data_IF_190076634268
#
_entry.id   IF_190076634268
#
_cell.length_a   1.000
_cell.length_b   1.000
_cell.length_c   1.000
_cell.angle_alpha   90.00
_cell.angle_beta   90.00
_cell.angle_gamma   90.00
#
_symmetry.space_group_name_H-M   'P 1'
#
loop_
_entity.id
_entity.type
_entity.pdbx_description
1 polymer ?
#
# COMPACT_ATOMS: atom_id res chain seq x y z
N UNK A 1 52.21 3.87 -13.27
CA UNK A 1 51.81 2.88 -13.71
C UNK A 1 51.06 1.83 -12.60
N UNK A 2 50.19 1.86 -12.54
CA UNK A 2 50.04 0.53 -11.30
C UNK A 2 49.83 -0.51 -12.14
N UNK A 3 50.52 -1.59 -11.69
CA UNK A 3 50.62 -3.20 -12.14
C UNK A 3 49.10 -4.05 -11.72
N UNK A 4 48.70 -4.46 -13.09
CA UNK A 4 47.78 -4.84 -12.88
C UNK A 4 47.96 -6.51 -12.60
N UNK A 5 47.37 -6.67 -11.49
CA UNK A 5 47.46 -7.75 -10.28
C UNK A 5 46.84 -9.57 -11.59
N UNK A 6 47.47 -10.11 -12.07
CA UNK A 6 46.98 -11.19 -12.94
C UNK A 6 46.14 -12.02 -11.84
N UNK A 7 45.91 -11.74 -10.54
CA UNK A 7 45.67 -12.84 -9.53
C UNK A 7 43.79 -12.79 -9.50
N UNK A 8 43.27 -11.86 -10.14
CA UNK A 8 41.57 -11.78 -9.81
C UNK A 8 41.03 -12.25 -11.01
N UNK A 9 40.30 -13.47 -10.66
CA UNK A 9 39.70 -13.84 -11.91
C UNK A 9 38.44 -13.32 -12.22
N UNK A 10 38.48 -12.63 -13.78
CA UNK A 10 37.30 -12.18 -14.56
C UNK A 10 35.98 -12.90 -14.79
N UNK A 11 36.69 -14.47 -15.39
CA UNK A 11 35.39 -15.46 -15.52
C UNK A 11 35.66 -16.56 -14.47
N UNK A 12 34.59 -16.92 -14.04
CA UNK A 12 34.74 -18.45 -13.91
C UNK A 12 34.14 -19.32 -14.44
N UNK A 13 34.88 -20.78 -15.16
CA UNK A 13 34.34 -21.53 -15.70
C UNK A 13 32.81 -21.91 -15.05
N UNK A 14 31.71 -22.29 -15.30
CA UNK A 14 30.05 -22.84 -15.53
C UNK A 14 30.51 -24.66 -14.97
N UNK A 15 31.36 -24.92 -15.43
CA UNK A 15 31.40 -26.38 -15.48
C UNK A 15 30.74 -27.17 -14.00
N UNK A 16 30.59 -28.08 -13.99
CA UNK A 16 29.68 -28.84 -12.62
C UNK A 16 31.01 -29.54 -11.94
N UNK A 17 31.09 -29.01 -10.55
CA UNK A 17 31.59 -29.55 -9.48
C UNK A 17 32.91 -28.88 -8.60
N UNK A 18 31.85 -27.63 -8.47
CA UNK A 18 33.08 -26.73 -7.62
C UNK A 18 31.60 -26.44 -6.38
N UNK A 19 32.19 -27.46 -4.98
CA UNK A 19 31.70 -27.56 -4.18
C UNK A 19 31.38 -25.43 -3.31
N UNK A 20 30.52 -25.63 -3.25
CA UNK A 20 30.00 -23.88 -2.33
C UNK A 20 30.84 -23.44 -1.20
N UNK A 21 31.58 -22.77 -1.20
CA UNK A 21 32.66 -22.29 0.00
C UNK A 21 32.26 -21.11 0.97
N UNK A 22 32.47 -21.29 2.19
CA UNK A 22 32.30 -20.41 3.27
C UNK A 22 33.50 -18.86 3.24
N UNK A 23 33.07 -18.13 3.10
CA UNK A 23 33.97 -17.15 3.26
C UNK A 23 34.25 -16.54 4.78
N UNK A 24 35.51 -15.98 5.23
CA UNK A 24 36.08 -15.42 6.12
C UNK A 24 34.82 -13.94 6.76
N UNK A 25 34.11 -13.72 5.88
CA UNK A 25 33.16 -12.80 5.67
C UNK A 25 31.74 -13.07 6.11
N UNK A 26 31.82 -14.51 6.59
CA UNK A 26 30.58 -15.43 6.62
C UNK A 26 29.64 -15.36 5.66
N UNK A 27 29.68 -14.97 4.21
CA UNK A 27 28.72 -15.49 3.16
C UNK A 27 29.36 -16.80 2.34
N UNK A 28 28.31 -17.30 2.03
CA UNK A 28 28.87 -18.89 0.97
C UNK A 28 28.63 -18.17 -0.51
N UNK A 29 29.53 -18.79 -0.67
CA UNK A 29 30.35 -18.37 -2.46
C UNK A 29 30.15 -19.12 -3.16
N UNK A 30 29.29 -19.58 -4.79
CA UNK A 30 29.11 -20.55 -5.30
C UNK A 30 29.92 -21.29 -5.58
N UNK A 31 31.01 -20.95 -5.63
CA UNK A 31 32.81 -21.31 -5.60
C UNK A 31 33.60 -20.81 -5.26
N UNK A 32 34.88 -20.73 -5.27
CA UNK A 32 36.32 -20.35 -4.39
C UNK A 32 36.69 -20.10 -5.63
N UNK A 33 36.44 -19.70 -6.78
CA UNK A 33 36.25 -18.89 -8.09
C UNK A 33 35.55 -17.69 -8.17
N UNK A 34 34.21 -18.04 -7.96
CA UNK A 34 33.93 -16.91 -7.18
C UNK A 34 33.92 -15.77 -6.14
N UNK A 35 34.11 -16.63 -5.21
CA UNK A 35 34.76 -15.79 -3.88
C UNK A 35 35.94 -14.53 -4.08
N UNK A 36 36.79 -15.52 -4.81
CA UNK A 36 37.97 -14.68 -5.31
C UNK A 36 37.99 -13.59 -6.62
N UNK A 37 36.62 -13.62 -6.70
CA UNK A 37 36.02 -12.66 -8.25
C UNK A 37 35.74 -11.89 -7.48
N UNK A 38 34.44 -12.11 -6.47
CA UNK A 38 34.22 -10.65 -5.77
C UNK A 38 34.93 -9.85 -4.60
N UNK A 39 36.06 -11.28 -4.03
CA UNK A 39 36.13 -9.75 -2.95
C UNK A 39 38.14 -9.70 -3.42
N UNK A 40 37.98 -9.65 -4.88
CA UNK A 40 39.68 -9.21 -4.99
C UNK A 40 40.31 -7.90 -4.23
N UNK A 41 41.24 -8.02 -4.07
CA UNK A 41 42.02 -7.58 -3.34
C UNK A 41 41.26 -6.46 -1.59
N UNK A 42 40.21 -7.64 -1.32
CA UNK A 42 39.56 -7.32 0.08
C UNK A 42 39.79 -8.01 1.02
N UNK A 43 40.94 -8.99 0.26
CA UNK A 43 41.42 -9.80 2.08
C UNK A 43 40.24 -11.03 2.64
N UNK A 44 39.27 -11.58 1.90
CA UNK A 44 38.58 -12.33 1.84
C UNK A 44 39.02 -13.57 1.48
N UNK A 45 38.93 -14.65 2.83
CA UNK A 45 39.14 -16.04 1.73
C UNK A 45 38.34 -17.34 2.07
N UNK A 46 38.72 -18.47 1.85
CA UNK A 46 37.79 -19.45 2.37
C UNK A 46 38.30 -19.81 3.90
N UNK A 47 37.27 -19.54 4.52
CA UNK A 47 37.09 -19.98 5.87
C UNK A 47 37.23 -21.33 6.44
N UNK A 48 37.98 -21.81 7.38
CA UNK A 48 38.56 -23.21 7.63
C UNK A 48 37.16 -23.53 8.61
N UNK A 49 36.88 -22.44 9.05
CA UNK A 49 35.68 -22.69 10.18
C UNK A 49 34.18 -22.52 9.52
N UNK A 50 34.08 -23.68 8.79
CA UNK A 50 32.46 -23.77 8.27
C UNK A 50 31.23 -23.42 8.75
N UNK A 51 31.64 -23.33 10.64
CA UNK A 51 29.95 -22.88 11.76
C UNK A 51 30.16 -21.23 11.07
N UNK A 52 30.85 -20.54 10.62
CA UNK A 52 31.04 -19.14 10.64
C UNK A 52 30.00 -19.37 9.36
N UNK A 53 29.14 -19.93 8.08
CA UNK A 53 28.20 -19.81 7.49
C UNK A 53 27.02 -21.09 7.91
N UNK A 54 27.13 -22.01 8.67
CA UNK A 54 26.29 -22.65 9.30
C UNK A 54 25.13 -21.43 10.10
N UNK A 55 24.35 -21.03 8.88
CA UNK A 55 23.47 -20.01 9.94
C UNK A 55 22.47 -20.45 11.15
N UNK A 56 22.85 -19.65 12.39
CA UNK A 56 22.02 -19.90 13.30
C UNK A 56 22.22 -20.70 14.33
N UNK A 57 22.96 -20.87 15.06
CA UNK A 57 22.84 -22.13 15.92
C UNK A 57 21.83 -21.80 17.05
N UNK A 58 20.49 -23.46 16.32
CA UNK A 58 19.29 -23.51 16.85
C UNK A 58 18.43 -22.94 16.23
N UNK A 59 18.10 -22.59 14.79
CA UNK A 59 17.24 -22.49 14.08
C UNK A 59 16.79 -23.70 12.99
N UNK A 60 15.35 -24.27 13.58
CA UNK A 60 14.85 -25.31 12.48
C UNK A 60 14.22 -25.10 11.60
N UNK A 61 14.20 -24.60 10.62
CA UNK A 61 13.55 -24.10 9.57
C UNK A 61 12.80 -25.29 8.97
N UNK A 62 11.99 -25.67 9.77
CA UNK A 62 10.87 -27.19 9.48
C UNK A 62 9.49 -26.57 9.59
N UNK A 63 9.36 -25.92 8.12
CA UNK A 63 7.74 -25.41 7.89
C UNK A 63 7.31 -26.37 7.23
N UNK A 64 5.83 -26.13 7.57
CA UNK A 64 4.65 -27.03 6.04
C UNK A 64 4.52 -25.70 5.15
N UNK A 65 4.80 -26.17 3.99
CA UNK A 65 4.18 -25.19 2.92
C UNK A 65 2.55 -25.54 2.44
N UNK A 66 1.61 -24.99 1.81
CA UNK A 66 0.24 -25.05 1.27
C UNK A 66 1.21 -25.41 -0.12
N UNK A 67 0.01 -26.24 -0.70
CA UNK A 67 -0.16 -26.61 -2.24
C UNK A 67 -0.06 -25.04 -3.71
N UNK A 68 -0.54 -23.82 -2.74
CA UNK A 68 -0.91 -22.59 -3.45
C UNK A 68 0.63 -22.41 -4.37
N UNK A 69 -0.23 -21.94 -5.73
CA UNK A 69 0.44 -21.87 -6.52
C UNK A 69 0.77 -20.17 -6.54
N UNK A 70 1.69 -19.14 -6.28
CA UNK A 70 1.51 -18.02 -5.82
C UNK A 70 2.88 -17.83 -6.29
N UNK A 71 3.62 -17.65 -7.06
CA UNK A 71 5.07 -17.85 -7.68
C UNK A 71 5.73 -16.39 -7.31
N UNK A 72 6.92 -16.63 -6.74
CA UNK A 72 8.29 -15.27 -6.67
C UNK A 72 9.38 -15.61 -6.69
N UNK A 73 9.99 -14.89 -7.15
CA UNK A 73 11.36 -14.45 -7.56
C UNK A 73 12.35 -14.65 -6.28
N UNK A 74 13.26 -15.20 -5.90
CA UNK A 74 14.22 -15.42 -4.84
C UNK A 74 15.93 -14.22 -5.67
N UNK A 75 16.39 -13.97 -4.48
CA UNK A 75 17.68 -13.05 -5.17
C UNK A 75 19.00 -13.86 -5.90
N UNK A 76 18.41 -15.43 -5.54
CA UNK A 76 19.36 -16.25 -6.11
C UNK A 76 18.54 -16.54 -7.77
N UNK A 77 17.72 -16.18 -8.11
CA UNK A 77 17.42 -16.24 -10.00
C UNK A 77 16.36 -17.17 -9.86
N UNK A 78 16.08 -18.19 -8.70
CA UNK A 78 14.83 -19.13 -8.70
C UNK A 78 13.69 -19.05 -8.37
N UNK A 79 12.60 -19.40 -9.33
CA UNK A 79 11.37 -19.07 -9.06
C UNK A 79 10.69 -20.08 -7.93
N UNK A 80 9.89 -19.67 -6.91
CA UNK A 80 9.48 -20.87 -5.53
C UNK A 80 8.36 -20.50 -5.72
N UNK A 81 7.41 -21.45 -5.42
CA UNK A 81 5.89 -21.99 -5.68
C UNK A 81 4.92 -21.05 -5.18
N UNK A 82 5.35 -20.58 -3.88
CA UNK A 82 4.66 -19.82 -3.31
C UNK A 82 5.80 -18.99 -2.27
N UNK A 83 5.64 -17.59 -1.23
CA UNK A 83 6.02 -16.76 -0.45
C UNK A 83 6.60 -17.80 0.62
N UNK A 84 5.91 -18.82 0.96
CA UNK A 84 5.96 -20.07 2.37
C UNK A 84 7.28 -20.69 1.66
N UNK A 85 7.28 -21.47 0.33
CA UNK A 85 8.18 -22.16 -0.15
C UNK A 85 9.67 -21.33 -0.30
N UNK A 86 9.91 -20.23 -0.56
CA UNK A 86 10.55 -19.00 -0.23
C UNK A 86 11.36 -18.69 0.76
N UNK A 87 10.34 -18.21 1.70
CA UNK A 87 10.54 -18.11 3.75
C UNK A 87 11.54 -19.50 3.78
N UNK A 88 11.04 -20.93 3.25
CA UNK A 88 12.13 -22.08 4.03
C UNK A 88 13.34 -21.96 3.49
N UNK A 89 13.46 -20.71 2.10
CA UNK A 89 14.85 -21.06 1.60
C UNK A 89 15.56 -19.96 2.54
N UNK A 90 15.10 -18.69 1.93
CA UNK A 90 15.34 -17.72 2.98
C UNK A 90 16.06 -18.18 4.45
N UNK A 91 15.30 -19.12 4.82
CA UNK A 91 15.95 -19.64 6.29
C UNK A 91 16.85 -20.66 5.92
N UNK A 92 17.24 -21.51 5.31
CA UNK A 92 18.16 -22.57 4.80
C UNK A 92 19.29 -21.98 4.02
N UNK A 93 19.53 -20.91 2.74
CA UNK A 93 20.30 -20.26 2.43
C UNK A 93 20.88 -18.91 2.51
N UNK A 94 19.63 -18.42 3.00
CA UNK A 94 19.84 -17.10 3.76
C UNK A 94 19.81 -16.01 2.42
N UNK A 95 19.04 -16.38 1.35
CA UNK A 95 18.73 -15.78 0.17
C UNK A 95 17.22 -14.69 0.47
N UNK A 96 16.90 -13.77 -0.09
CA UNK A 96 15.84 -12.60 0.06
C UNK A 96 14.77 -13.01 -1.14
N UNK A 97 13.79 -12.42 -0.88
CA UNK A 97 12.74 -11.82 -2.09
C UNK A 97 13.27 -10.82 -2.80
N UNK A 98 13.23 -11.15 -4.27
CA UNK A 98 13.67 -10.47 -5.27
C UNK A 98 12.80 -9.21 -6.19
N UNK A 99 11.79 -10.27 -6.27
CA UNK A 99 10.38 -9.48 -6.96
C UNK A 99 8.97 -10.31 -6.67
N UNK A 100 7.78 -10.12 -6.43
CA UNK A 100 7.01 -10.77 -6.80
C UNK A 100 6.48 -11.64 -8.13
N UNK A 101 5.76 -12.59 -8.57
CA UNK A 101 5.82 -13.45 -9.85
C UNK A 101 7.10 -14.38 -9.85
N UNK A 102 7.04 -15.07 -11.25
CA UNK A 102 8.05 -16.10 -10.91
C UNK A 102 9.16 -14.86 -12.01
N UNK A 103 10.82 -15.65 -11.71
CA UNK A 103 11.82 -15.04 -12.10
C UNK A 103 11.80 -15.09 -13.43
N UNK A 104 12.31 -13.78 -14.46
CA UNK A 104 12.27 -14.05 -15.47
C UNK A 104 13.52 -14.68 -16.05
N UNK A 105 13.94 -14.92 -17.16
CA UNK A 105 15.12 -15.83 -17.61
C UNK A 105 16.12 -14.93 -18.04
N UNK A 106 16.85 -14.76 -17.07
CA UNK A 106 18.43 -13.76 -17.59
C UNK A 106 18.92 -14.08 -18.94
N UNK A 107 18.75 -15.58 -19.07
CA UNK A 107 19.51 -15.45 -20.40
C UNK A 107 18.62 -15.03 -21.27
N UNK A 108 17.52 -14.31 -21.63
CA UNK A 108 16.92 -13.31 -22.24
C UNK A 108 18.10 -11.45 -21.79
N UNK A 109 19.00 -11.61 -21.95
CA UNK A 109 19.68 -10.43 -21.94
C UNK A 109 19.16 -9.56 -23.34
N UNK A 110 18.28 -10.10 -23.98
CA UNK A 110 17.99 -9.24 -24.89
C UNK A 110 16.27 -9.47 -24.96
N UNK A 111 15.60 -9.29 -24.03
CA UNK A 111 14.48 -8.79 -24.07
C UNK A 111 13.83 -7.57 -25.04
N UNK A 112 13.81 -7.66 -26.08
CA UNK A 112 13.86 -6.78 -27.11
C UNK A 112 12.40 -6.17 -26.64
N UNK A 113 12.43 -4.73 -26.16
CA UNK A 113 11.56 -3.71 -25.71
C UNK A 113 10.36 -3.82 -27.12
N UNK A 114 9.19 -4.12 -26.98
CA UNK A 114 8.18 -3.72 -27.43
C UNK A 114 8.07 -2.52 -27.57
N UNK A 115 7.84 -2.25 -29.41
CA UNK A 115 7.99 -0.30 -29.77
C UNK A 115 6.48 -0.12 -29.97
N UNK A 116 5.67 -1.08 -30.28
CA UNK A 116 4.14 -0.42 -30.59
C UNK A 116 3.70 -1.88 -29.97
N UNK A 117 2.21 -1.73 -29.26
CA UNK A 117 0.91 -2.82 -29.00
C UNK A 117 0.03 -2.51 -29.86
N UNK A 118 0.16 -2.38 -30.97
CA UNK A 118 -1.02 -2.25 -31.94
C UNK A 118 -1.33 -3.76 -32.31
N UNK A 119 -2.40 -4.31 -32.06
CA UNK A 119 -2.59 -5.95 -33.10
C UNK A 119 -2.81 -6.26 -31.59
N UNK A 120 -1.67 -5.93 -30.58
CA UNK A 120 -1.31 -7.08 -28.89
C UNK A 120 -2.80 -7.66 -28.48
N UNK A 121 -3.11 -9.12 -28.30
CA UNK A 121 -4.33 -9.72 -27.30
C UNK A 121 -4.44 -9.12 -26.29
N UNK A 122 -5.57 -8.25 -26.07
CA UNK A 122 -6.53 -7.69 -24.75
C UNK A 122 -6.64 -8.80 -23.80
N UNK A 123 -5.36 -9.15 -23.51
CA UNK A 123 -5.81 -10.07 -22.05
C UNK A 123 -6.00 -9.30 -20.65
N UNK A 124 -6.32 -8.21 -20.77
CA UNK A 124 -7.31 -7.52 -19.46
C UNK A 124 -6.12 -6.88 -18.96
N UNK A 125 -6.86 -6.31 -17.93
CA UNK A 125 -5.77 -5.55 -16.42
C UNK A 125 -4.84 -6.52 -16.25
N UNK A 126 -3.73 -6.65 -16.24
CA UNK A 126 -2.59 -7.10 -15.46
C UNK A 126 -1.79 -6.88 -14.49
N UNK A 127 -1.86 -7.50 -13.04
CA UNK A 127 -1.38 -6.90 -12.24
C UNK A 127 0.60 -7.02 -12.88
N UNK A 128 1.31 -6.10 -12.50
CA UNK A 128 2.71 -6.54 -12.79
C UNK A 128 3.49 -6.85 -11.05
N UNK A 129 4.55 -7.07 -11.02
CA UNK A 129 5.65 -7.54 -10.08
C UNK A 129 5.91 -6.02 -9.20
N UNK A 130 5.87 -5.04 -9.62
CA UNK A 130 5.89 -3.49 -9.08
C UNK A 130 4.74 -3.08 -8.55
N UNK A 131 3.48 -4.15 -8.13
CA UNK A 131 2.45 -3.30 -7.47
C UNK A 131 1.07 -2.69 -8.62
N UNK A 132 1.61 -2.08 -9.81
CA UNK A 132 0.85 -1.35 -10.69
C UNK A 132 0.28 -2.27 -11.77
N UNK A 133 -0.83 -1.82 -11.88
CA UNK A 133 -1.98 -2.51 -13.13
C UNK A 133 -1.87 -1.75 -14.61
N UNK A 134 -1.60 -2.80 -15.42
CA UNK A 134 -1.20 -2.49 -16.88
C UNK A 134 -2.44 -2.75 -17.68
N UNK A 135 -3.06 -2.39 -18.93
CA UNK A 135 -4.00 -2.54 -19.32
C UNK A 135 -3.91 -3.77 -20.48
N UNK A 136 -2.41 -4.27 -20.99
CA UNK A 136 -2.53 -5.57 -21.30
C UNK A 136 -0.92 -5.89 -20.95
N UNK A 137 -0.48 -7.37 -21.10
CA UNK A 137 1.21 -7.63 -21.09
C UNK A 137 1.56 -6.78 -21.83
N UNK A 138 1.16 -6.67 -22.94
CA UNK A 138 2.54 -5.82 -23.94
C UNK A 138 2.83 -4.28 -23.25
N UNK A 139 1.83 -3.46 -23.03
CA UNK A 139 1.28 -2.22 -22.66
C UNK A 139 2.66 -2.47 -21.67
N UNK A 140 2.19 -3.28 -20.45
CA UNK A 140 3.44 -3.61 -19.61
C UNK A 140 4.89 -3.49 -19.72
N UNK A 141 5.44 -4.60 -20.69
CA UNK A 141 6.46 -4.46 -21.45
C UNK A 141 7.01 -3.38 -21.96
N UNK A 142 5.73 -2.98 -22.38
CA UNK A 142 6.54 -1.28 -23.50
C UNK A 142 6.83 -0.38 -22.00
N UNK A 143 5.92 -0.20 -21.10
CA UNK A 143 6.44 1.04 -20.37
C UNK A 143 7.59 0.52 -19.11
N UNK A 144 7.74 -0.93 -18.48
CA UNK A 144 8.61 -1.02 -17.62
C UNK A 144 10.10 -2.15 -18.72
N UNK A 145 10.20 -1.99 -19.91
CA UNK A 145 11.45 -2.57 -19.98
C UNK A 145 12.99 -2.12 -19.27
N UNK A 146 13.51 -3.07 -19.23
CA UNK A 146 14.36 -2.99 -18.90
C UNK A 146 14.50 -2.78 -17.30
N UNK A 147 13.14 -3.01 -16.37
CA UNK A 147 12.82 -2.77 -14.82
C UNK A 147 12.88 -4.00 -14.67
N UNK A 148 13.29 -5.27 -15.39
CA UNK A 148 12.24 -6.12 -14.62
C UNK A 148 11.10 -6.97 -14.29
N UNK A 149 10.05 -6.36 -14.42
CA UNK A 149 8.91 -6.01 -14.32
C UNK A 149 8.30 -7.18 -15.04
N UNK A 150 7.30 -8.21 -14.31
CA UNK A 150 6.62 -9.57 -14.61
C UNK A 150 5.78 -9.42 -13.91
N UNK A 151 4.50 -10.27 -14.64
CA UNK A 151 2.86 -10.38 -14.78
C UNK A 151 2.89 -11.48 -13.19
N UNK A 152 1.96 -10.50 -12.37
CA UNK A 152 1.99 -11.53 -11.18
C UNK A 152 0.27 -11.83 -11.14
N UNK A 153 -0.22 -12.36 -9.88
CA UNK A 153 -1.46 -12.85 -10.09
C UNK A 153 -2.15 -11.30 -9.54
N UNK A 154 -3.52 -11.28 -10.12
CA UNK A 154 -4.15 -10.20 -9.85
C UNK A 154 -4.80 -9.69 -8.39
N UNK A 155 -4.21 -10.55 -7.29
CA UNK A 155 -4.60 -10.45 -6.27
C UNK A 155 -3.81 -9.60 -5.12
N UNK A 156 -2.34 -9.28 -6.05
CA UNK A 156 -1.16 -8.32 -5.49
C UNK A 156 -1.15 -6.40 -6.03
N UNK A 157 -2.67 -6.86 -6.34
CA UNK A 157 -3.25 -5.54 -7.02
C UNK A 157 -4.76 -5.25 -6.57
N UNK A 158 -4.35 -4.11 -5.39
CA UNK A 158 -5.95 -4.06 -4.71
C UNK A 158 -7.41 -4.14 -5.60
N UNK A 159 -7.21 -3.06 -6.89
CA UNK A 159 -8.59 -3.23 -7.53
C UNK A 159 -8.40 -4.18 -8.54
N UNK A 160 -7.98 -4.97 -8.74
CA UNK A 160 -8.04 -6.09 -9.56
C UNK A 160 -8.12 -7.24 -9.26
N UNK A 161 -7.91 -7.78 -7.85
CA UNK A 161 -8.42 -8.35 -6.78
C UNK A 161 -9.97 -8.65 -7.12
N UNK A 162 -11.16 -7.29 -7.35
CA UNK A 162 -11.91 -7.57 -6.51
C UNK A 162 -12.82 -7.79 -8.80
N UNK A 163 -12.31 -7.29 -9.68
CA UNK A 163 -12.65 -7.75 -10.81
C UNK A 163 -14.23 -8.23 -11.59
N UNK A 164 -13.99 -9.70 -10.99
CA UNK A 164 -15.02 -10.45 -10.80
C UNK A 164 -16.33 -10.89 -9.78
N UNK A 165 -15.71 -10.24 -8.29
CA UNK A 165 -16.31 -10.35 -7.60
C UNK A 165 -17.73 -9.37 -7.00
N UNK A 166 -18.46 -10.75 -6.64
CA UNK A 166 -20.16 -10.52 -6.54
C UNK A 166 -20.82 -9.41 -5.31
N UNK A 167 -20.41 -8.24 -5.49
CA UNK A 167 -20.60 -7.32 -3.62
C UNK A 167 -22.10 -7.79 -3.28
N UNK A 168 -22.11 -7.83 -2.43
CA UNK A 168 -23.22 -7.78 -1.13
C UNK A 168 -24.04 -6.64 -1.07
N UNK A 169 -24.76 -6.46 -0.63
CA UNK A 169 -25.27 -5.02 -0.21
C UNK A 169 -25.54 -4.37 1.02
N UNK A 170 -24.52 -4.58 1.51
CA UNK A 170 -23.48 -3.68 2.77
C UNK A 170 -23.72 -2.11 2.23
N UNK A 171 -24.66 -1.44 2.61
CA UNK A 171 -24.32 -0.01 2.40
C UNK A 171 -23.61 0.39 3.60
N UNK A 172 -22.39 0.62 3.36
CA UNK A 172 -21.27 1.39 3.88
C UNK A 172 -20.47 2.28 2.62
N UNK A 173 -20.72 3.64 2.44
CA UNK A 173 -19.91 4.22 1.20
C UNK A 173 -18.85 4.40 1.33
N UNK A 174 -18.20 4.14 0.10
CA UNK A 174 -16.44 3.96 0.09
C UNK A 174 -16.19 5.78 -0.86
N UNK A 175 -15.13 6.22 -0.03
CA UNK A 175 -14.66 7.63 -1.07
C UNK A 175 -13.34 7.07 -2.39
N UNK A 176 -13.79 6.95 -3.38
CA UNK A 176 -12.49 6.68 -3.95
C UNK A 176 -11.20 7.34 -4.17
N UNK A 177 -9.94 7.50 -4.59
CA UNK A 177 -9.34 8.23 -4.93
C UNK A 177 -9.54 9.02 -6.07
N UNK A 178 -10.33 8.76 -6.84
CA UNK A 178 -10.72 9.31 -8.14
C UNK A 178 -12.00 10.49 -7.82
N UNK A 179 -12.47 10.39 -6.41
CA UNK A 179 -13.22 11.97 -6.10
C UNK A 179 -14.80 11.18 -6.70
N UNK A 180 -14.93 10.11 -6.14
CA UNK A 180 -16.05 9.36 -6.51
C UNK A 180 -16.46 8.27 -5.33
N UNK A 181 -18.00 8.75 -4.98
CA UNK A 181 -18.53 8.05 -3.72
C UNK A 181 -19.15 6.68 -4.41
N UNK A 182 -19.17 5.62 -3.41
CA UNK A 182 -19.55 4.05 -4.27
C UNK A 182 -20.49 3.43 -3.09
N UNK A 183 -21.44 3.01 -3.50
CA UNK A 183 -22.44 2.05 -2.39
C UNK A 183 -21.67 1.40 -1.28
N UNK A 184 -20.18 0.60 -1.66
CA UNK A 184 -19.71 0.15 -0.43
C UNK A 184 -18.16 0.30 -1.62
N UNK A 185 -17.33 -0.09 -0.05
CA UNK A 185 -15.59 -0.57 -1.26
C UNK A 185 -15.51 -1.39 -1.75
N UNK A 186 -16.55 -2.90 -1.86
CA UNK A 186 -16.21 -3.30 -3.02
C UNK A 186 -16.83 -3.26 -4.27
N UNK A 187 -18.08 -2.54 -4.39
CA UNK A 187 -18.78 -2.03 -5.56
C UNK A 187 -17.86 -0.86 -6.11
N UNK A 188 -16.97 -0.18 -5.31
CA UNK A 188 -15.58 0.29 -5.27
C UNK A 188 -14.43 -0.02 -6.14
N UNK A 189 -13.96 -1.07 -5.45
CA UNK A 189 -12.61 -1.79 -5.85
C UNK A 189 -13.44 -2.90 -7.27
N UNK A 190 -14.94 -2.69 -7.67
CA UNK A 190 -15.26 -4.02 -8.73
C UNK A 190 -15.09 -3.13 -9.99
N UNK A 191 -15.41 -1.95 -9.70
CA UNK A 191 -16.28 -0.66 -11.22
C UNK A 191 -14.70 -0.38 -11.19
N UNK A 192 -13.69 -0.35 -10.13
CA UNK A 192 -12.53 -0.01 -10.88
C UNK A 192 -11.50 -0.88 -11.17
N UNK A 193 -12.00 -2.12 -11.99
CA UNK A 193 -10.90 -3.42 -12.57
C UNK A 193 -10.35 -2.52 -12.70
N UNK A 194 -8.78 -3.01 -13.11
CA UNK A 194 -8.01 -2.06 -13.71
C UNK A 194 -7.14 -0.74 -13.73
N UNK A 195 -8.20 -0.03 -12.91
CA UNK A 195 -7.49 1.05 -13.03
C UNK A 195 -7.13 1.02 -11.17
N UNK A 196 -6.12 1.79 -10.97
CA UNK A 196 -5.35 2.62 -9.57
C UNK A 196 -6.28 3.71 -8.77
N UNK A 197 -7.52 3.07 -8.25
CA UNK A 197 -8.21 3.96 -7.26
C UNK A 197 -8.60 2.78 -5.63
N UNK A 198 -7.85 3.96 -4.79
CA UNK A 198 -7.91 2.99 -3.29
C UNK A 198 -9.22 4.10 -2.81
N UNK A 199 -9.31 3.37 -1.69
CA UNK A 199 -10.56 3.95 -0.48
C UNK A 199 -9.41 5.50 -0.12
N UNK A 200 -10.32 6.36 -0.18
CA UNK A 200 -9.48 7.59 0.49
C UNK A 200 -10.57 7.97 1.76
N UNK A 201 -10.62 8.82 2.60
CA UNK A 201 -11.54 9.62 3.41
C UNK A 201 -12.78 10.04 2.72
N UNK A 202 -13.90 10.28 3.15
CA UNK A 202 -15.08 10.57 2.82
C UNK A 202 -15.01 11.94 2.55
N UNK A 203 -14.27 13.13 3.69
CA UNK A 203 -14.10 14.28 3.38
C UNK A 203 -13.25 14.77 1.58
N UNK A 204 -12.71 13.87 1.31
CA UNK A 204 -11.90 14.18 -0.15
C UNK A 204 -13.04 13.97 -1.16
N UNK A 205 -14.31 13.12 -1.34
CA UNK A 205 -14.98 13.42 -2.49
C UNK A 205 -16.17 14.50 -1.69
N UNK A 206 -16.55 14.52 -0.57
CA UNK A 206 -17.23 15.66 -0.38
C UNK A 206 -17.01 17.12 -0.69
N UNK A 207 -16.01 17.19 -0.29
CA UNK A 207 -14.98 18.74 -0.73
C UNK A 207 -15.15 18.87 -2.39
N UNK A 208 -14.81 17.40 -3.05
CA UNK A 208 -15.48 17.90 -4.34
C UNK A 208 -17.02 17.59 -5.23
N UNK A 209 -17.51 17.61 -4.42
CA UNK A 209 -19.53 17.68 -4.68
C UNK A 209 -19.34 18.55 -4.53
N UNK A 210 -18.66 19.96 -3.65
CA UNK A 210 -18.86 20.98 -3.35
C UNK A 210 -18.46 22.04 -4.90
N UNK A 211 -17.59 21.73 -5.22
CA UNK A 211 -17.36 22.41 -6.63
C UNK A 211 -17.83 21.92 -7.83
N UNK A 212 -18.39 20.58 -8.30
CA UNK A 212 -19.38 20.54 -8.86
C UNK A 212 -20.04 21.29 -9.80
N UNK A 213 -21.15 21.67 -9.00
CA UNK A 213 -22.24 22.21 -9.08
C UNK A 213 -22.00 23.69 -8.99
N UNK A 214 -22.32 24.64 -9.61
CA UNK A 214 -21.70 25.84 -9.29
C UNK A 214 -23.06 26.53 -9.24
N UNK A 215 -23.07 26.78 -7.85
CA UNK A 215 -24.10 27.49 -7.00
C UNK A 215 -23.11 27.90 -5.81
N UNK A 216 -22.23 29.40 -6.10
CA UNK A 216 -22.22 30.18 -5.18
C UNK A 216 -22.43 29.98 -3.44
N UNK A 217 -21.18 29.56 -2.87
CA UNK A 217 -21.42 29.56 -1.58
C UNK A 217 -21.49 28.35 -0.32
N UNK A 218 -20.43 27.56 -0.67
CA UNK A 218 -20.07 26.20 0.15
C UNK A 218 -18.53 26.33 0.21
N UNK A 219 -18.30 26.42 1.41
CA UNK A 219 -16.70 26.68 2.48
C UNK A 219 -16.04 25.35 2.37
N UNK A 220 -15.06 25.72 1.86
CA UNK A 220 -13.88 24.48 1.93
C UNK A 220 -13.25 24.17 2.79
N UNK A 221 -12.88 25.15 3.72
CA UNK A 221 -12.23 25.74 4.69
C UNK A 221 -12.52 26.33 5.80
N UNK A 222 -13.34 26.75 7.22
CA UNK A 222 -13.71 27.74 8.16
C UNK A 222 -12.46 28.35 8.80
N UNK A 223 -11.17 28.01 8.27
CA UNK A 223 -10.06 28.77 8.81
C UNK A 223 -9.95 29.96 8.56
N UNK A 224 -10.16 31.32 9.90
CA UNK A 224 -10.23 32.72 9.65
C UNK A 224 -11.86 33.28 10.38
N UNK A 225 -12.35 32.20 10.38
CA UNK A 225 -14.11 31.94 11.26
C UNK A 225 -13.97 32.77 12.36
N UNK A 226 -14.56 33.05 13.23
CA UNK A 226 -14.60 33.58 14.52
C UNK A 226 -15.53 32.30 14.98
N UNK A 227 -15.14 31.03 15.96
CA UNK A 227 -15.86 30.02 16.62
C UNK A 227 -17.29 30.94 17.44
N UNK A 228 -18.19 30.81 16.94
CA UNK A 228 -19.17 31.29 17.42
C UNK A 228 -20.42 29.91 17.95
N UNK A 229 -20.29 29.53 18.89
CA UNK A 229 -21.60 28.78 18.87
C UNK A 229 -22.92 28.71 18.19
N UNK A 230 -23.45 27.94 17.90
CA UNK A 230 -24.73 28.21 16.89
C UNK A 230 -25.46 26.41 17.12
N UNK A 231 -26.95 26.64 17.50
CA UNK A 231 -27.78 25.64 16.99
C UNK A 231 -28.78 25.33 15.96
N UNK A 232 -28.42 23.95 15.50
CA UNK A 232 -28.93 23.90 14.14
C UNK A 232 -30.51 23.13 14.53
N UNK A 233 -31.23 23.29 13.53
CA UNK A 233 -32.60 22.55 13.15
C UNK A 233 -32.67 21.42 13.27
N UNK A 234 -31.91 20.37 13.47
CA UNK A 234 -31.79 19.10 13.38
C UNK A 234 -31.18 19.21 15.38
N UNK A 235 -30.88 19.86 16.19
CA UNK A 235 -30.81 19.51 17.74
C UNK A 235 -29.46 19.61 18.03
N UNK A 236 -28.33 19.59 16.89
CA UNK A 236 -27.01 19.99 17.37
C UNK A 236 -26.52 21.17 17.49
N UNK A 237 -25.25 21.27 18.13
CA UNK A 237 -24.30 21.93 18.41
C UNK A 237 -23.37 22.42 17.29
N UNK A 238 -23.24 23.69 16.58
CA UNK A 238 -21.73 23.49 15.75
C UNK A 238 -20.80 24.83 16.42
N UNK A 239 -19.85 24.80 15.81
CA UNK A 239 -18.44 25.75 16.65
C UNK A 239 -19.45 26.89 15.69
N UNK A 240 -19.15 26.98 14.65
CA UNK A 240 -19.32 28.12 13.96
C UNK A 240 -20.64 27.97 12.67
N UNK A 241 -20.72 28.87 12.31
CA UNK A 241 -21.79 29.23 10.79
C UNK A 241 -21.17 28.34 9.94
N UNK A 242 -19.94 28.26 9.17
CA UNK A 242 -19.52 27.82 8.12
C UNK A 242 -19.38 26.05 8.77
N UNK A 243 -19.31 26.11 9.81
CA UNK A 243 -19.77 24.57 9.84
C UNK A 243 -21.08 24.08 9.70
N UNK A 244 -21.79 24.39 9.93
CA UNK A 244 -23.56 24.14 9.62
C UNK A 244 -23.63 24.77 8.45
N UNK A 245 -23.17 25.41 7.46
CA UNK A 245 -23.24 25.46 5.94
C UNK A 245 -22.44 24.52 5.61
N UNK A 246 -21.62 24.13 5.60
CA UNK A 246 -21.16 23.15 4.81
C UNK A 246 -21.63 21.47 5.40
N UNK A 247 -22.68 21.10 6.04
CA UNK A 247 -23.01 20.26 5.91
C UNK A 247 -24.19 19.72 5.26
N UNK A 248 -24.81 21.37 4.70
CA UNK A 248 -25.87 21.41 3.72
C UNK A 248 -25.30 21.32 1.97
N UNK A 249 -24.03 21.56 2.25
CA UNK A 249 -23.14 21.05 1.03
C UNK A 249 -23.41 19.48 0.36
N UNK A 250 -24.07 19.28 -0.92
CA UNK A 250 -23.71 18.21 -1.92
C UNK A 250 -25.28 17.68 -1.95
N UNK A 251 -25.39 16.98 -3.25
CA UNK A 251 -26.94 16.86 -3.74
C UNK A 251 -27.42 15.52 -2.82
N UNK A 252 -26.79 15.08 -2.01
CA UNK A 252 -27.38 13.49 -0.88
C UNK A 252 -28.03 14.32 0.33
N UNK A 253 -28.01 15.60 0.45
CA UNK A 253 -28.36 16.22 2.24
C UNK A 253 -29.88 16.76 1.62
N UNK A 254 -30.50 15.59 1.54
CA UNK A 254 -32.48 15.47 1.88
C UNK A 254 -33.15 16.37 2.92
N UNK A 255 -31.96 16.62 3.80
CA UNK A 255 -32.09 18.03 4.92
C UNK A 255 -31.28 19.07 5.24
N UNK A 256 -31.67 20.03 4.68
CA UNK A 256 -30.98 21.14 4.73
C UNK A 256 -30.92 22.19 6.44
N UNK A 257 -30.04 21.74 7.19
CA UNK A 257 -29.67 22.63 8.78
C UNK A 257 -29.82 24.31 8.67
N UNK A 258 -30.63 24.70 9.48
CA UNK A 258 -31.17 25.85 9.44
C UNK A 258 -30.61 26.04 10.07
N UNK A 259 -30.24 27.28 10.98
CA UNK A 259 -29.72 28.24 12.17
C UNK A 259 -31.39 28.50 13.18
N UNK A 260 -31.08 27.75 13.94
CA UNK A 260 -32.57 27.92 15.44
C UNK A 260 -31.97 28.55 16.11
N UNK A 261 -32.71 29.16 17.51
CA UNK A 261 -32.25 29.74 18.50
C UNK A 261 -31.59 29.25 19.88
N UNK A 262 -30.39 29.76 20.13
CA UNK A 262 -29.80 28.99 20.76
C UNK A 262 -30.06 28.33 22.12
N UNK A 263 -31.48 28.95 22.43
CA UNK A 263 -32.39 28.29 23.76
C UNK A 263 -32.75 26.96 23.20
N UNK A 264 -33.04 26.44 22.38
CA UNK A 264 -32.99 25.14 21.84
C UNK A 264 -32.22 24.19 22.15
N UNK A 265 -31.05 24.31 22.08
CA UNK A 265 -29.64 23.74 22.64
C UNK A 265 -29.25 24.01 23.79
N UNK A 266 -29.82 24.65 24.47
CA UNK A 266 -29.14 24.51 25.95
C UNK A 266 -28.87 23.93 26.73
N UNK A 267 -30.03 23.01 27.25
CA UNK A 267 -30.04 21.66 27.47
C UNK A 267 -28.68 20.69 27.04
N UNK A 268 -28.53 20.79 25.83
CA UNK A 268 -27.38 20.07 25.60
C UNK A 268 -26.18 20.24 25.29
N UNK A 269 -26.21 21.42 24.90
CA UNK A 269 -25.04 22.21 25.75
C UNK A 269 -24.56 21.71 27.25
N UNK A 270 -25.52 22.17 28.14
CA UNK A 270 -25.62 21.98 29.30
C UNK A 270 -24.72 20.61 29.84
N UNK A 271 -25.75 19.59 29.24
CA UNK A 271 -25.03 17.99 29.22
C UNK A 271 -23.80 17.51 28.64
N UNK A 272 -23.53 17.79 27.48
CA UNK A 272 -22.31 17.88 26.53
C UNK A 272 -20.69 18.69 27.30
N UNK A 273 -21.41 19.96 27.76
CA UNK A 273 -20.32 20.51 28.78
C UNK A 273 -19.77 20.05 30.19
N UNK A 274 -20.65 18.69 30.73
CA UNK A 274 -20.52 18.28 31.89
C UNK A 274 -19.28 17.35 32.13
N UNK A 275 -19.50 16.73 30.95
CA UNK A 275 -18.24 15.59 30.56
C UNK A 275 -16.73 16.87 30.38
N UNK A 276 -15.96 16.70 31.33
CA UNK A 276 -14.35 17.85 31.31
C UNK A 276 -13.35 16.26 31.22
N UNK A 277 -13.15 16.85 30.31
CA UNK A 277 -12.02 15.66 29.75
C UNK A 277 -10.54 16.29 30.87
N UNK A 278 -10.10 15.50 31.86
CA UNK A 278 -8.78 16.18 32.75
C UNK A 278 -8.30 14.57 32.16
N UNK A 279 -6.75 15.21 32.12
CA UNK A 279 -5.74 14.21 32.26
C UNK A 279 -5.91 13.09 31.34
N UNK A 280 -6.45 12.90 30.38
CA UNK A 280 -6.45 11.58 29.05
C UNK A 280 -4.90 11.72 28.49
N UNK A 281 -4.58 10.85 28.03
CA UNK A 281 -3.34 10.77 27.45
C UNK A 281 -3.37 11.11 25.95
N UNK A 282 -2.31 11.62 25.30
CA UNK A 282 -2.76 12.28 24.23
C UNK A 282 -2.51 11.38 23.08
N UNK A 283 -3.84 10.87 22.71
CA UNK A 283 -4.06 9.68 21.73
C UNK A 283 -4.79 10.40 20.61
N UNK A 284 -4.10 11.11 19.46
CA UNK A 284 -4.82 11.83 18.47
C UNK A 284 -5.81 10.92 17.40
N UNK A 285 -7.34 11.34 17.87
CA UNK A 285 -8.33 10.56 17.08
C UNK A 285 -8.83 11.19 16.35
N UNK A 286 -9.06 10.69 15.12
CA UNK A 286 -9.78 11.35 13.59
C UNK A 286 -11.24 11.07 14.04
N UNK A 287 -12.02 12.48 13.67
CA UNK A 287 -13.33 12.56 13.49
C UNK A 287 -13.79 12.41 12.14
N UNK A 288 -15.13 11.47 11.70
CA UNK A 288 -15.99 11.74 10.80
C UNK A 288 -15.80 13.27 9.77
N UNK A 289 -15.88 14.30 10.90
CA UNK A 289 -15.48 15.44 10.26
C UNK A 289 -14.44 15.92 9.91
N UNK A 290 -12.88 15.24 9.95
CA UNK A 290 -11.60 15.08 9.06
C UNK A 290 -11.28 16.62 10.21
N UNK A 291 -11.26 16.53 11.49
CA UNK A 291 -10.84 17.34 12.51
C UNK A 291 -10.00 15.54 13.35
N UNK A 292 -9.21 16.61 13.77
CA UNK A 292 -8.23 15.39 15.00
C UNK A 292 -8.37 15.80 16.34
N UNK A 293 -8.86 15.43 17.11
CA UNK A 293 -9.14 15.46 18.28
C UNK A 293 -7.78 14.99 19.42
N UNK A 294 -8.12 15.97 19.91
CA UNK A 294 -6.62 15.29 21.30
C UNK A 294 -6.88 14.39 21.74
N UNK A 295 -7.69 13.73 22.34
CA UNK A 295 -8.24 12.58 23.17
C UNK A 295 -9.44 11.56 22.57
N UNK A 296 -9.40 10.54 22.96
CA UNK A 296 -11.12 10.24 22.51
C UNK A 296 -12.27 10.75 23.27
N UNK A 297 -12.03 11.63 24.69
CA UNK A 297 -12.89 12.56 25.74
C UNK A 297 -13.04 13.08 25.11
N UNK A 298 -12.11 13.90 23.77
CA UNK A 298 -12.57 15.24 23.25
C UNK A 298 -13.67 14.52 21.96
N UNK A 299 -13.57 13.81 21.55
CA UNK A 299 -14.45 13.33 20.21
C UNK A 299 -15.45 13.29 20.80
N UNK A 300 -15.19 12.25 22.15
CA UNK A 300 -16.71 12.12 23.00
C UNK A 300 -17.93 13.39 23.06
N UNK A 301 -17.05 14.24 23.52
CA UNK A 301 -17.69 15.71 23.84
C UNK A 301 -17.81 16.14 22.55
N UNK A 302 -17.73 16.38 21.19
CA UNK A 302 -17.58 16.73 19.96
C UNK A 302 -19.25 15.42 19.52
N UNK A 303 -19.01 14.45 19.71
CA UNK A 303 -20.00 13.05 19.66
C UNK A 303 -21.45 13.88 20.18
N UNK A 304 -21.21 13.90 21.20
CA UNK A 304 -22.11 14.67 22.29
C UNK A 304 -22.63 16.08 21.46
N UNK A 305 -22.17 17.20 21.32
CA UNK A 305 -22.62 18.26 20.62
C UNK A 305 -23.10 18.21 19.34
N UNK A 306 -21.87 17.49 18.03
CA UNK A 306 -22.31 17.73 16.94
C UNK A 306 -22.69 16.29 16.24
N UNK A 307 -22.41 15.39 17.07
CA UNK A 307 -23.08 14.04 16.27
C UNK A 307 -21.83 13.07 15.41
N UNK A 308 -20.41 13.42 15.61
CA UNK A 308 -19.24 13.03 14.96
C UNK A 308 -19.72 11.65 15.73
N UNK A 309 -18.82 10.85 14.49
CA UNK A 309 -18.40 9.36 14.85
C UNK A 309 -16.84 9.32 14.70
#
# INVERSE_FOLDING_TARGET
>A
EGARDNSCPRICPSGNSEEPVCGTDSVIYASACELKKKNCGKGVTVSVDQTLCLRSYGSNCDHRCGKERDAVCGTDGRTYLNRCMLQLEICRVGIELSHLGPCNNISAHRENCPVSCEGAPMDGPICGSDGNVYRTTCQMKLLTCGQGVVRTNKKHCQTTRHCRESCWRVSKPACGSDGNIYSNSCRMKSKNCGKHVFEVPMAFCMSQERNKNGGTACPVSCEGEKERIICGSDGNVYSSECEMRMLNCGALSKRKIFKVDTSKCWNKIEKCSRESCQNDEEDLVCGTDAKTYRSACELQQATCLKGIQ
#
